data_IF_022297238521
#
_entry.id   IF_022297238521
#
_cell.length_a   1.000
_cell.length_b   1.000
_cell.length_c   1.000
_cell.angle_alpha   90.00
_cell.angle_beta   90.00
_cell.angle_gamma   90.00
#
_symmetry.space_group_name_H-M   'P 1'
#
loop_
_entity.id
_entity.type
_entity.pdbx_description
1 polymer ?
#
# COMPACT_ATOMS: atom_id res chain seq x y z
N UNK A 1 28.03 22.82 42.83
CA UNK A 1 27.19 22.31 43.08
C UNK A 1 26.15 22.92 42.03
N UNK A 2 26.05 23.85 41.76
CA UNK A 2 25.36 24.61 40.60
C UNK A 2 26.12 24.78 38.84
N UNK A 3 27.35 24.60 39.09
CA UNK A 3 28.60 24.26 37.56
C UNK A 3 27.99 22.97 37.20
N UNK A 4 28.14 21.96 37.91
CA UNK A 4 27.69 20.67 37.71
C UNK A 4 26.08 20.01 37.19
N UNK A 5 25.22 20.86 37.97
CA UNK A 5 23.54 21.08 37.61
C UNK A 5 23.81 21.54 36.40
N UNK A 6 24.57 22.76 35.99
CA UNK A 6 24.50 23.49 34.32
C UNK A 6 25.42 22.17 33.31
N UNK A 7 26.13 21.41 33.88
CA UNK A 7 27.17 20.65 33.12
C UNK A 7 25.83 19.50 32.46
N UNK A 8 25.42 18.74 33.78
CA UNK A 8 24.08 17.73 33.37
C UNK A 8 23.13 18.15 32.16
N UNK A 9 22.81 19.34 32.28
CA UNK A 9 21.84 19.84 31.52
C UNK A 9 22.25 19.89 30.00
N UNK A 10 23.00 20.40 30.02
CA UNK A 10 23.65 20.67 28.95
C UNK A 10 24.31 19.58 28.22
N UNK A 11 24.73 18.26 29.06
CA UNK A 11 25.13 16.89 27.89
C UNK A 11 23.78 16.35 27.53
N UNK A 12 22.52 16.75 28.72
CA UNK A 12 21.18 15.88 27.76
C UNK A 12 20.81 16.95 27.41
N UNK A 13 21.10 18.23 26.75
CA UNK A 13 20.22 18.92 25.30
C UNK A 13 21.26 18.56 24.53
N UNK A 14 22.72 17.89 24.70
CA UNK A 14 23.56 17.65 23.43
C UNK A 14 23.00 16.34 23.24
N UNK A 15 22.84 15.02 23.70
CA UNK A 15 22.29 13.84 23.81
C UNK A 15 20.56 13.63 23.34
N UNK A 16 19.89 15.30 23.45
CA UNK A 16 18.64 14.77 22.93
C UNK A 16 18.37 15.36 21.71
N UNK A 17 19.62 16.61 21.39
CA UNK A 17 19.64 16.83 20.14
C UNK A 17 20.06 15.65 18.43
N UNK A 18 21.00 15.00 19.58
CA UNK A 18 22.06 13.68 18.42
C UNK A 18 20.68 12.79 18.45
N UNK A 19 20.14 12.42 19.21
CA UNK A 19 18.84 11.64 19.69
C UNK A 19 17.86 11.79 17.98
N UNK A 20 17.21 13.41 18.74
CA UNK A 20 16.32 13.59 17.47
C UNK A 20 16.76 13.32 16.04
N UNK A 21 18.21 13.43 15.93
CA UNK A 21 18.54 14.02 14.22
C UNK A 21 18.33 12.06 13.74
N UNK A 22 19.27 11.34 14.49
CA UNK A 22 19.05 9.84 14.27
C UNK A 22 18.14 9.64 14.19
N UNK A 23 16.57 9.54 15.17
CA UNK A 23 15.82 9.03 15.18
C UNK A 23 15.09 9.94 13.49
N UNK A 24 14.88 10.96 13.58
CA UNK A 24 14.61 11.96 11.89
C UNK A 24 15.30 10.77 10.77
N UNK A 25 16.09 10.93 10.84
CA UNK A 25 17.14 9.79 9.38
C UNK A 25 16.38 8.52 8.99
N UNK A 26 16.20 7.88 10.19
CA UNK A 26 15.87 6.51 10.70
C UNK A 26 14.26 6.91 9.76
N UNK A 27 13.36 7.05 10.67
CA UNK A 27 12.24 6.92 10.24
C UNK A 27 11.21 8.43 10.35
N UNK A 28 11.98 9.52 9.78
CA UNK A 28 11.35 11.18 9.58
C UNK A 28 10.44 10.97 9.88
N UNK A 29 9.83 10.91 11.98
CA UNK A 29 9.55 11.06 12.53
C UNK A 29 10.12 11.89 13.62
N UNK A 30 9.50 13.29 14.36
CA UNK A 30 10.07 13.97 15.25
C UNK A 30 9.85 12.94 16.63
N UNK A 31 10.68 12.09 17.23
CA UNK A 31 10.57 11.90 18.52
C UNK A 31 10.21 13.02 19.73
N UNK A 32 10.40 14.19 19.93
CA UNK A 32 10.07 14.87 20.76
C UNK A 32 8.24 15.72 20.28
N UNK A 33 7.85 15.05 19.18
CA UNK A 33 6.21 15.25 19.35
C UNK A 33 5.65 14.63 20.15
N UNK A 34 5.99 13.24 20.84
CA UNK A 34 5.31 12.75 21.35
C UNK A 34 5.58 12.74 23.16
N UNK A 35 4.86 12.03 24.23
CA UNK A 35 5.26 12.43 25.46
C UNK A 35 6.17 11.37 26.02
N UNK A 36 6.42 10.23 25.19
CA UNK A 36 7.11 9.12 25.32
C UNK A 36 7.55 8.29 24.14
N UNK A 37 8.75 8.28 24.29
CA UNK A 37 9.91 7.13 22.73
C UNK A 37 8.77 6.06 22.83
N UNK A 38 8.12 5.43 23.37
CA UNK A 38 7.39 4.26 22.91
C UNK A 38 6.28 4.87 22.12
N UNK A 39 5.74 5.55 22.59
CA UNK A 39 4.34 6.43 21.72
C UNK A 39 5.06 7.01 20.46
N UNK A 40 6.54 7.72 20.20
CA UNK A 40 7.32 7.97 19.05
C UNK A 40 7.37 6.25 18.38
N UNK A 41 7.76 5.58 18.25
CA UNK A 41 7.79 3.97 17.81
C UNK A 41 6.88 3.26 17.37
N UNK A 42 5.33 3.74 18.10
CA UNK A 42 4.38 3.21 17.65
C UNK A 42 4.23 4.48 16.66
N UNK A 43 4.48 5.56 16.46
CA UNK A 43 3.71 6.01 15.30
C UNK A 43 4.80 5.65 14.26
N UNK A 44 6.00 5.25 14.45
CA UNK A 44 7.36 5.45 13.64
C UNK A 44 6.52 3.63 12.47
N UNK A 45 6.33 2.95 13.29
CA UNK A 45 5.69 1.24 13.39
C UNK A 45 4.21 2.14 12.24
N UNK A 46 3.51 2.42 12.83
CA UNK A 46 2.29 3.00 12.22
C UNK A 46 2.70 2.88 10.41
N UNK A 47 3.50 3.84 10.33
CA UNK A 47 3.64 4.81 9.45
C UNK A 47 4.51 3.48 8.45
N UNK A 48 5.23 2.74 8.73
CA UNK A 48 5.28 1.82 7.54
C UNK A 48 4.04 0.35 7.08
N UNK A 49 3.59 0.01 8.90
CA UNK A 49 2.34 -0.76 8.94
C UNK A 49 1.22 -0.50 7.75
N UNK A 50 1.16 0.99 7.55
CA UNK A 50 0.05 1.33 6.28
C UNK A 50 -0.04 1.01 5.03
N UNK A 51 1.55 0.95 4.53
CA UNK A 51 2.14 0.51 2.90
C UNK A 51 2.33 -0.67 3.24
N UNK A 52 2.68 -1.61 4.32
CA UNK A 52 3.20 -2.63 4.46
C UNK A 52 0.95 -3.18 3.72
N UNK A 53 0.56 -2.73 4.35
CA UNK A 53 -1.14 -3.24 4.60
C UNK A 53 -1.65 -2.89 3.38
N UNK A 54 -1.12 -2.22 2.64
CA UNK A 54 -1.67 -1.62 1.50
C UNK A 54 -1.59 -2.60 0.17
N UNK A 55 0.07 -2.78 0.36
CA UNK A 55 0.89 -3.80 -0.69
C UNK A 55 0.35 -5.07 -0.28
N UNK A 56 -0.44 -5.81 1.10
CA UNK A 56 -0.71 -7.19 1.15
C UNK A 56 -1.91 -6.93 0.82
N UNK A 57 -2.88 -5.97 1.00
CA UNK A 57 -4.70 -5.83 0.46
C UNK A 57 -4.62 -5.73 -0.97
N UNK A 58 -3.39 -5.16 -1.46
CA UNK A 58 -3.31 -4.79 -2.94
C UNK A 58 -3.00 -6.52 -3.36
N UNK A 59 -1.94 -7.04 -3.03
CA UNK A 59 -1.48 -8.64 -3.28
C UNK A 59 -2.38 -9.61 -3.39
N UNK A 60 -3.41 -9.74 -2.40
CA UNK A 60 -4.18 -10.78 -1.77
C UNK A 60 -5.81 -10.48 -2.96
N UNK A 61 -5.75 -9.04 -2.90
CA UNK A 61 -6.77 -8.75 -4.32
C UNK A 61 -6.65 -9.04 -5.40
N UNK A 62 -4.89 -9.16 -6.52
CA UNK A 62 -4.70 -9.42 -7.62
C UNK A 62 -4.56 -11.05 -7.33
N UNK A 63 -4.37 -11.56 -6.15
CA UNK A 63 -4.27 -13.30 -6.23
C UNK A 63 -5.50 -13.84 -5.97
N UNK A 64 -6.38 -13.49 -5.46
CA UNK A 64 -7.74 -13.90 -5.37
C UNK A 64 -8.64 -13.55 -6.36
N UNK A 65 -8.51 -12.71 -7.21
CA UNK A 65 -8.98 -12.47 -8.94
C UNK A 65 -9.12 -13.55 -9.93
N UNK A 66 -10.71 -13.89 -9.72
CA UNK A 66 -11.26 -15.09 -10.30
C UNK A 66 -10.69 -14.26 -11.80
N UNK A 67 -9.50 -15.25 -12.58
CA UNK A 67 -9.07 -14.97 -14.22
C UNK A 67 -10.14 -15.84 -15.39
N UNK A 68 -11.30 -16.93 -15.16
CA UNK A 68 -12.33 -17.21 -15.47
C UNK A 68 -13.31 -16.22 -15.52
N UNK A 69 -13.49 -14.99 -15.31
CA UNK A 69 -14.54 -14.26 -15.52
C UNK A 69 -15.40 -14.36 -16.58
N UNK A 70 -16.72 -14.32 -16.94
CA UNK A 70 -17.42 -14.01 -18.12
C UNK A 70 -16.75 -12.33 -18.63
N UNK A 71 -16.35 -12.17 -19.75
CA UNK A 71 -15.74 -11.13 -20.56
C UNK A 71 -16.91 -11.16 -21.45
N UNK A 72 -17.45 -10.10 -21.28
CA UNK A 72 -18.30 -9.62 -22.88
C UNK A 72 -17.26 -9.23 -24.05
N UNK A 73 -17.08 -9.91 -25.04
CA UNK A 73 -16.79 -8.80 -26.19
C UNK A 73 -17.51 -8.73 -27.21
N UNK A 74 -17.37 -7.64 -28.19
CA UNK A 74 -18.29 -6.84 -29.41
C UNK A 74 -17.51 -7.74 -30.69
N UNK A 75 -18.08 -8.11 -31.65
CA UNK A 75 -17.56 -8.22 -32.66
C UNK A 75 -18.50 -8.12 -33.75
N UNK A 76 -18.10 -7.57 -34.69
CA UNK A 76 -18.91 -6.67 -36.00
C UNK A 76 -18.87 -7.21 -36.81
N UNK A 77 -18.42 -8.12 -37.08
CA UNK A 77 -17.84 -8.74 -38.08
C UNK A 77 -18.14 -10.63 -38.37
N UNK A 78 -19.03 -11.02 -39.21
CA UNK A 78 -19.88 -12.69 -39.35
C UNK A 78 -18.14 -13.44 -39.31
N UNK A 79 -16.88 -13.82 -39.82
CA UNK A 79 -16.02 -14.12 -40.26
C UNK A 79 -15.27 -14.14 -38.72
N UNK A 80 -15.29 -12.97 -38.01
CA UNK A 80 -14.72 -13.00 -36.41
C UNK A 80 -15.75 -13.28 -35.42
N UNK A 81 -16.72 -13.71 -35.95
CA UNK A 81 -17.98 -14.22 -35.36
C UNK A 81 -17.70 -15.98 -35.43
N UNK A 82 -17.40 -16.24 -36.39
CA UNK A 82 -17.38 -17.70 -36.45
C UNK A 82 -16.17 -18.35 -35.55
N UNK A 83 -15.43 -17.52 -35.99
CA UNK A 83 -13.88 -17.37 -35.35
C UNK A 83 -13.98 -17.80 -34.06
N UNK A 84 -14.37 -17.12 -33.34
CA UNK A 84 -15.31 -16.59 -31.47
C UNK A 84 -15.97 -18.17 -31.29
N UNK A 85 -16.98 -18.45 -32.21
CA UNK A 85 -17.94 -20.05 -32.00
C UNK A 85 -16.59 -20.72 -32.18
N UNK A 86 -15.87 -20.99 -33.13
CA UNK A 86 -15.08 -22.13 -33.52
C UNK A 86 -13.68 -22.40 -32.09
N UNK A 87 -13.32 -21.55 -31.79
CA UNK A 87 -12.15 -21.55 -30.58
C UNK A 87 -12.46 -22.52 -29.68
N UNK A 88 -12.06 -23.33 -29.08
CA UNK A 88 -12.35 -24.55 -28.26
C UNK A 88 -11.75 -24.16 -26.82
N UNK A 89 -11.31 -23.14 -26.55
CA UNK A 89 -10.46 -22.45 -25.76
C UNK A 89 -11.69 -21.70 -24.92
N UNK A 90 -12.38 -20.86 -25.74
CA UNK A 90 -13.90 -20.56 -25.28
C UNK A 90 -15.28 -20.87 -25.15
N UNK A 91 -15.60 -20.55 -23.82
CA UNK A 91 -16.81 -21.27 -23.38
C UNK A 91 -17.82 -20.11 -23.51
N UNK A 92 -18.45 -20.04 -24.53
CA UNK A 92 -19.66 -18.51 -24.64
C UNK A 92 -20.85 -19.68 -24.13
N UNK A 93 -21.14 -18.21 -23.21
CA UNK A 93 -22.29 -18.71 -22.30
C UNK A 93 -23.30 -17.98 -22.44
N UNK A 94 -23.35 -16.71 -24.09
CA UNK A 94 -24.67 -15.73 -24.09
C UNK A 94 -24.48 -15.62 -25.49
N UNK A 95 -24.99 -15.28 -26.22
CA UNK A 95 -24.92 -14.52 -27.32
C UNK A 95 -26.27 -13.74 -27.70
N UNK A 96 -26.14 -12.08 -27.98
CA UNK A 96 -27.25 -11.25 -27.81
C UNK A 96 -26.78 -10.61 -29.35
N UNK A 97 -27.83 -10.48 -30.51
CA UNK A 97 -28.07 -9.73 -31.42
C UNK A 97 -28.40 -8.41 -30.63
N UNK A 98 -27.75 -7.74 -31.05
CA UNK A 98 -28.85 -6.60 -31.13
C UNK A 98 -29.90 -5.78 -32.04
N UNK A 99 -30.97 -5.55 -32.18
CA UNK A 99 -32.07 -5.84 -32.87
C UNK A 99 -32.10 -4.01 -33.03
N UNK A 100 -32.32 -3.97 -34.05
CA UNK A 100 -32.70 -2.20 -34.55
C UNK A 100 -34.06 -1.86 -34.33
N UNK A 101 -34.26 -1.12 -33.22
CA UNK A 101 -35.40 -0.10 -32.37
C UNK A 101 -36.17 0.11 -34.31
#
# INVERSE_FOLDING_TARGET
>A
MLSYCRSDVDILRRCCMVFREQFMEIANVDPFRYVTIASACMATYRRRRQVAKLALNSFWGRWGMNLNKTKLSYVSSVPDFNRYLSDPTKKIKDIFLPSEE
#
